data_IF_263222082313
#
_entry.id   IF_263222082313
#
_cell.length_a   1.000
_cell.length_b   1.000
_cell.length_c   1.000
_cell.angle_alpha   90.00
_cell.angle_beta   90.00
_cell.angle_gamma   90.00
#
_symmetry.space_group_name_H-M   'P 1'
#
loop_
_entity.id
_entity.type
_entity.pdbx_description
1 polymer ?
#
# COMPACT_ATOMS: atom_id res chain seq x y z
N UNK A 1 -7.69 -6.47 -21.05
CA UNK A 1 -6.46 -6.18 -20.02
C UNK A 1 -6.54 -7.21 -18.65
N UNK A 2 -5.22 -8.28 -19.11
CA UNK A 2 -4.99 -9.58 -18.42
C UNK A 2 -4.50 -8.98 -17.12
N UNK A 3 -4.86 -8.51 -15.91
CA UNK A 3 -4.17 -8.25 -14.85
C UNK A 3 -5.22 -9.24 -13.90
N UNK A 4 -4.48 -10.38 -13.26
CA UNK A 4 -5.15 -11.36 -12.67
C UNK A 4 -5.27 -10.40 -11.15
N UNK A 5 -5.83 -10.24 -10.16
CA UNK A 5 -5.80 -9.62 -8.88
C UNK A 5 -5.49 -11.40 -7.87
N UNK A 6 -4.05 -11.38 -7.38
CA UNK A 6 -3.79 -12.40 -7.02
C UNK A 6 -2.77 -11.73 -5.33
N UNK A 7 -3.81 -12.21 -4.04
CA UNK A 7 -3.34 -11.91 -3.32
C UNK A 7 -1.70 -12.35 -2.86
N UNK A 8 -0.55 -12.14 -3.81
CA UNK A 8 0.47 -12.91 -3.56
C UNK A 8 1.18 -11.65 -4.32
N UNK A 9 2.64 -11.71 -3.64
CA UNK A 9 3.71 -10.49 -4.32
C UNK A 9 4.18 -11.24 -5.25
N UNK A 10 4.12 -12.80 -4.99
CA UNK A 10 5.39 -13.54 -6.24
C UNK A 10 3.77 -14.35 -7.41
N UNK A 11 4.38 -14.18 -8.02
CA UNK A 11 3.55 -15.20 -9.22
C UNK A 11 3.62 -16.30 -8.82
N UNK A 12 2.29 -17.18 -9.50
CA UNK A 12 2.16 -19.03 -9.42
C UNK A 12 2.94 -19.55 -9.89
N UNK A 13 3.47 -20.60 -9.57
CA UNK A 13 4.72 -21.84 -10.18
C UNK A 13 5.73 -21.12 -10.18
N UNK A 14 6.26 -19.79 -10.01
CA UNK A 14 7.40 -19.17 -10.07
C UNK A 14 8.43 -19.71 -9.18
N UNK A 15 8.17 -19.80 -7.64
CA UNK A 15 8.72 -20.46 -6.90
C UNK A 15 8.04 -21.29 -5.89
N UNK A 16 8.49 -22.45 -5.60
CA UNK A 16 7.72 -23.88 -4.85
C UNK A 16 8.64 -24.21 -4.17
N UNK A 17 7.74 -24.82 -2.90
CA UNK A 17 8.60 -25.21 -1.79
C UNK A 17 7.72 -26.70 -1.09
N UNK A 18 8.15 -27.69 -1.23
CA UNK A 18 7.37 -28.89 -0.93
C UNK A 18 6.28 -29.22 -1.63
N UNK A 19 6.69 -29.00 -3.13
CA UNK A 19 5.34 -29.16 -4.43
C UNK A 19 3.95 -28.17 -3.95
N UNK A 20 4.40 -27.00 -2.88
CA UNK A 20 3.30 -26.38 -3.03
C UNK A 20 3.76 -24.67 -3.33
N UNK A 21 2.87 -24.11 -3.86
CA UNK A 21 3.63 -22.27 -4.37
C UNK A 21 3.72 -21.41 -2.89
N UNK A 22 4.88 -20.49 -3.31
CA UNK A 22 4.96 -19.95 -2.60
C UNK A 22 3.87 -18.91 -2.04
N UNK A 23 3.46 -18.22 -3.03
CA UNK A 23 2.20 -17.70 -2.61
C UNK A 23 0.94 -17.99 -1.84
N UNK A 24 0.50 -19.44 -2.06
CA UNK A 24 -0.14 -20.34 -1.08
C UNK A 24 0.70 -20.96 0.36
N UNK A 25 1.79 -20.91 0.41
CA UNK A 25 2.15 -20.64 1.70
C UNK A 25 2.29 -19.62 2.50
N UNK A 26 2.46 -18.47 1.61
CA UNK A 26 2.32 -17.02 2.60
C UNK A 26 0.71 -16.44 3.10
N UNK A 27 0.05 -17.02 2.07
CA UNK A 27 -1.53 -16.87 2.60
C UNK A 27 -1.94 -17.43 3.78
N UNK A 28 -0.94 -18.34 4.08
CA UNK A 28 -1.72 -19.83 5.06
C UNK A 28 -1.15 -18.47 5.86
N UNK A 29 0.36 -18.67 6.27
CA UNK A 29 1.12 -17.61 7.16
C UNK A 29 0.60 -16.79 7.39
N UNK A 30 -0.11 -15.64 6.75
CA UNK A 30 -0.84 -14.42 7.04
C UNK A 30 -1.92 -14.87 7.90
N UNK A 31 -2.64 -15.71 7.81
CA UNK A 31 -3.75 -16.32 8.55
C UNK A 31 -3.42 -16.18 10.18
N UNK A 32 -2.12 -16.90 10.35
CA UNK A 32 -1.65 -17.20 11.57
C UNK A 32 -0.68 -15.79 12.11
N UNK A 33 -0.49 -14.55 11.58
CA UNK A 33 0.30 -13.69 11.58
C UNK A 33 -0.82 -12.39 12.32
N UNK A 34 -2.09 -12.73 12.41
CA UNK A 34 -2.84 -11.80 13.60
C UNK A 34 -4.55 -11.78 13.05
N UNK A 35 -4.81 -11.11 14.13
CA UNK A 35 -6.59 -11.55 14.52
C UNK A 35 -7.47 -10.81 12.94
N UNK A 36 -6.75 -9.87 12.55
CA UNK A 36 -7.26 -9.50 11.38
C UNK A 36 -6.80 -9.95 10.16
N UNK A 37 -6.81 -11.00 10.06
CA UNK A 37 -6.81 -11.75 8.84
C UNK A 37 -7.82 -12.92 9.09
N UNK A 38 -8.18 -13.53 10.22
CA UNK A 38 -9.07 -14.13 10.69
C UNK A 38 -10.07 -14.31 9.67
N UNK A 39 -10.93 -15.74 9.24
CA UNK A 39 -11.80 -15.81 8.48
C UNK A 39 -11.81 -14.46 7.22
N UNK A 40 -10.80 -14.31 6.89
CA UNK A 40 -10.65 -13.57 5.14
C UNK A 40 -9.76 -14.71 4.46
N UNK A 41 -10.90 -15.24 3.60
CA UNK A 41 -11.01 -15.79 1.88
C UNK A 41 -8.98 -15.44 1.45
N UNK A 42 -8.43 -15.98 1.02
CA UNK A 42 -7.17 -15.45 0.58
C UNK A 42 -7.04 -16.09 -0.65
N UNK A 43 -7.39 -17.30 -0.87
CA UNK A 43 -7.43 -18.08 -2.38
C UNK A 43 -7.75 -17.82 -3.66
N UNK A 44 -9.05 -17.20 -3.42
CA UNK A 44 -9.28 -17.08 -5.10
C UNK A 44 -9.29 -15.86 -5.64
N UNK A 45 -8.75 -15.19 -5.20
CA UNK A 45 -7.83 -13.88 -6.43
C UNK A 45 -9.48 -13.18 -6.57
N UNK A 46 -10.15 -12.73 -5.94
CA UNK A 46 -11.78 -12.18 -5.60
C UNK A 46 -11.23 -10.90 -4.59
N UNK A 47 -11.91 -9.74 -4.55
CA UNK A 47 -10.92 -8.70 -3.60
C UNK A 47 -11.26 -9.03 -1.75
N UNK A 48 -10.52 -9.94 -1.67
CA UNK A 48 -10.66 -10.74 -0.04
C UNK A 48 -10.39 -9.70 0.73
N UNK A 49 -9.51 -8.76 0.39
CA UNK A 49 -8.54 -7.62 0.92
C UNK A 49 -9.44 -6.40 1.57
N UNK A 50 -10.66 -6.03 0.53
CA UNK A 50 -11.72 -5.80 0.45
C UNK A 50 -12.92 -5.69 1.33
N UNK A 51 -12.90 -5.29 2.93
CA UNK A 51 -13.75 -5.17 3.84
C UNK A 51 -14.26 -3.69 4.35
N UNK A 52 -14.93 -3.37 3.92
CA UNK A 52 -15.71 -2.48 4.62
C UNK A 52 -15.98 -2.03 6.06
N UNK A 53 -16.62 -2.62 6.70
CA UNK A 53 -16.66 -3.60 7.89
C UNK A 53 -15.80 -3.17 8.72
N UNK A 54 -14.72 -3.69 8.21
CA UNK A 54 -13.47 -3.63 8.68
C UNK A 54 -12.64 -2.25 9.07
N UNK A 55 -12.93 -1.63 8.03
CA UNK A 55 -11.87 -0.29 7.00
C UNK A 55 -13.18 0.98 8.28
N UNK A 56 -14.27 0.55 8.11
CA UNK A 56 -15.04 1.24 9.06
C UNK A 56 -14.62 1.10 10.98
N UNK A 57 -14.52 -0.31 11.63
CA UNK A 57 -14.32 -0.22 12.71
C UNK A 57 -12.51 0.53 12.89
N UNK A 58 -11.77 -0.37 12.16
CA UNK A 58 -10.62 0.84 11.75
C UNK A 58 -10.56 1.71 12.20
N UNK A 59 -11.30 2.59 11.13
CA UNK A 59 -11.23 4.22 11.33
C UNK A 59 -11.85 4.70 12.36
N UNK A 60 -12.71 4.09 12.86
CA UNK A 60 -13.60 4.61 14.13
C UNK A 60 -12.33 4.71 15.62
N UNK A 61 -11.71 3.49 15.06
CA UNK A 61 -10.52 3.46 16.81
C UNK A 61 -9.65 4.63 16.21
N UNK A 62 -9.15 4.82 14.97
CA UNK A 62 -8.18 5.65 14.62
C UNK A 62 -8.79 7.32 14.81
N UNK A 63 -10.13 7.81 14.19
CA UNK A 63 -10.88 9.00 14.56
C UNK A 63 -10.52 8.94 16.21
N UNK A 64 -10.94 8.38 17.22
CA UNK A 64 -10.83 9.11 18.12
C UNK A 64 -9.75 9.44 18.52
N UNK A 65 -8.31 8.31 18.20
CA UNK A 65 -7.09 8.90 18.82
C UNK A 65 -6.77 10.40 17.59
N UNK A 66 -7.39 10.40 16.85
CA UNK A 66 -6.75 11.89 16.07
C UNK A 66 -7.84 13.16 16.54
N UNK A 67 -9.07 12.87 16.96
CA UNK A 67 -9.72 13.82 17.50
C UNK A 67 -8.76 14.42 19.06
N UNK A 68 -8.28 13.15 19.36
CA UNK A 68 -7.61 13.57 21.14
C UNK A 68 -6.51 14.09 20.56
N UNK A 69 -5.57 14.40 19.46
CA UNK A 69 -4.56 15.33 18.94
C UNK A 69 -5.37 16.11 18.23
N UNK A 70 -6.44 16.56 18.35
CA UNK A 70 -6.45 17.79 17.50
C UNK A 70 -7.07 18.19 16.36
N UNK A 71 -6.75 16.81 15.68
CA UNK A 71 -7.09 16.75 14.29
C UNK A 71 -8.80 17.22 13.91
N UNK A 72 -9.00 17.62 12.87
CA UNK A 72 -9.84 18.48 12.54
C UNK A 72 -10.62 17.53 11.28
N UNK A 73 -11.94 17.61 11.24
CA UNK A 73 -12.47 16.46 10.34
C UNK A 73 -13.15 17.53 8.94
N UNK A 74 -13.07 16.92 7.62
CA UNK A 74 -13.05 15.45 7.10
C UNK A 74 -11.07 16.10 6.91
N UNK A 75 -10.45 14.83 7.10
CA UNK A 75 -9.03 14.91 6.54
C UNK A 75 -9.28 14.74 5.23
N UNK A 76 -8.07 14.97 4.68
CA UNK A 76 -7.97 15.10 3.31
C UNK A 76 -6.50 14.52 2.55
N UNK A 77 -6.61 13.51 1.83
CA UNK A 77 -5.80 12.54 1.59
C UNK A 77 -5.58 12.82 0.00
N UNK A 78 -4.26 13.28 -0.09
CA UNK A 78 -4.04 13.75 -1.76
C UNK A 78 -3.44 12.60 -2.70
N UNK A 79 -4.12 12.29 -3.99
CA UNK A 79 -3.30 11.00 -5.14
C UNK A 79 -3.12 11.88 -6.30
N UNK A 80 -1.85 12.09 -5.94
CA UNK A 80 -1.41 12.45 -7.75
C UNK A 80 -1.82 11.23 -9.07
N UNK A 81 -2.39 11.90 -10.11
CA UNK A 81 -2.39 10.93 -11.41
C UNK A 81 -2.13 11.96 -12.57
N UNK A 82 -1.65 11.30 -13.01
CA UNK A 82 -0.89 11.91 -15.00
C UNK A 82 -2.53 12.33 -15.60
N UNK A 83 -2.99 13.01 -15.73
CA UNK A 83 -4.15 13.99 -16.06
C UNK A 83 -4.31 13.59 -17.55
N UNK A 84 -3.19 12.87 -18.43
CA UNK A 84 -3.58 12.00 -19.86
C UNK A 84 -4.15 10.97 -19.50
N UNK A 85 -3.78 10.16 -18.66
CA UNK A 85 -3.47 8.69 -17.86
C UNK A 85 -5.16 8.23 -17.94
N UNK A 86 -6.04 8.21 -18.77
CA UNK A 86 -7.51 8.60 -18.20
C UNK A 86 -8.31 7.22 -17.59
N UNK A 87 -7.26 5.67 -17.51
CA UNK A 87 -7.40 4.73 -16.87
C UNK A 87 -7.08 4.99 -15.61
N UNK A 88 -5.84 5.88 -15.25
CA UNK A 88 -5.39 5.91 -14.11
C UNK A 88 -6.17 7.16 -13.19
N UNK A 89 -6.84 8.39 -14.10
CA UNK A 89 -8.09 8.85 -13.48
C UNK A 89 -9.27 8.25 -13.03
N UNK A 90 -9.35 7.58 -13.72
CA UNK A 90 -11.21 6.74 -13.71
C UNK A 90 -10.89 5.72 -12.45
N UNK A 91 -9.66 5.10 -12.34
CA UNK A 91 -9.09 4.22 -11.29
C UNK A 91 -9.40 4.78 -9.91
N UNK A 92 -8.41 6.20 -9.88
CA UNK A 92 -8.04 7.02 -8.24
C UNK A 92 -9.42 7.63 -8.71
N UNK A 93 -10.41 7.75 -9.42
CA UNK A 93 -11.89 8.54 -8.79
C UNK A 93 -12.93 7.54 -8.47
N UNK A 94 -12.46 6.20 -8.92
CA UNK A 94 -13.25 4.98 -8.44
C UNK A 94 -12.78 4.52 -7.03
N UNK A 95 -11.27 3.97 -6.64
CA UNK A 95 -11.08 4.72 -5.33
C UNK A 95 -11.41 5.86 -4.19
N UNK A 96 -11.45 7.19 -4.87
CA UNK A 96 -11.92 8.05 -4.05
C UNK A 96 -14.10 7.71 -3.68
N UNK A 97 -14.28 7.43 -4.56
CA UNK A 97 -16.02 6.94 -4.46
C UNK A 97 -15.87 5.71 -3.13
N UNK A 98 -14.67 4.47 -3.98
CA UNK A 98 -15.23 3.26 -2.49
C UNK A 98 -15.09 3.99 -1.03
N UNK A 99 -14.11 5.04 -0.74
CA UNK A 99 -12.92 5.35 0.18
C UNK A 99 -14.03 6.57 0.89
N UNK A 100 -14.61 7.04 0.21
CA UNK A 100 -15.95 8.56 1.01
C UNK A 100 -16.98 7.52 0.95
N UNK A 101 -17.64 7.04 0.04
CA UNK A 101 -18.88 6.19 0.29
C UNK A 101 -18.47 4.90 1.80
N UNK A 102 -17.41 4.84 2.18
CA UNK A 102 -17.36 3.14 2.56
C UNK A 102 -17.35 4.05 4.53
N UNK A 103 -16.70 5.53 4.43
CA UNK A 103 -15.85 6.06 6.22
C UNK A 103 -16.67 7.56 6.05
N UNK A 104 -17.10 7.91 5.21
CA UNK A 104 -18.17 9.14 4.37
C UNK A 104 -17.35 9.96 4.86
N UNK A 105 -17.91 11.15 3.39
CA UNK A 105 -16.93 11.97 3.28
C UNK A 105 -16.83 12.84 3.93
N UNK A 106 -17.62 12.90 5.32
CA UNK A 106 -17.29 14.47 6.55
C UNK A 106 -16.37 13.58 6.89
N UNK A 107 -15.91 12.76 6.70
CA UNK A 107 -14.56 12.15 7.77
C UNK A 107 -13.57 11.71 6.66
N UNK A 108 -13.11 11.69 5.81
CA UNK A 108 -12.19 11.47 4.48
C UNK A 108 -12.79 11.65 3.19
N UNK A 109 -11.70 12.29 2.60
CA UNK A 109 -11.68 13.24 1.46
C UNK A 109 -10.28 12.61 0.26
N UNK A 110 -10.72 12.08 -0.72
CA UNK A 110 -9.64 11.68 -1.54
C UNK A 110 -9.84 13.05 -2.16
N UNK A 111 -8.55 13.67 -2.70
CA UNK A 111 -7.75 14.75 -3.59
C UNK A 111 -7.50 14.37 -4.67
N UNK A 112 -8.29 13.75 -5.66
CA UNK A 112 -7.56 13.35 -7.14
C UNK A 112 -6.55 14.46 -8.02
N UNK A 113 -5.45 14.44 -7.67
CA UNK A 113 -4.58 15.74 -8.24
C UNK A 113 -4.43 15.34 -9.48
N UNK A 114 -4.63 15.86 -10.74
CA UNK A 114 -4.59 15.76 -12.01
C UNK A 114 -3.62 16.61 -12.40
N UNK A 115 -2.50 16.52 -13.12
CA UNK A 115 -1.40 17.14 -13.32
C UNK A 115 -0.87 16.41 -14.61
N UNK A 116 0.27 16.85 -15.01
CA UNK A 116 1.18 16.72 -15.94
C UNK A 116 2.01 15.64 -15.59
N UNK A 117 2.67 14.71 -16.15
CA UNK A 117 3.86 13.75 -16.48
C UNK A 117 5.00 14.34 -15.68
N UNK A 118 5.14 15.79 -15.89
CA UNK A 118 6.67 15.81 -15.40
C UNK A 118 6.47 16.40 -13.51
N UNK A 119 4.69 17.00 -13.58
CA UNK A 119 4.61 17.48 -12.35
C UNK A 119 4.51 16.56 -10.90
N UNK A 120 3.92 15.56 -11.73
CA UNK A 120 3.77 14.13 -10.80
C UNK A 120 4.96 13.44 -10.37
N UNK A 121 6.07 13.41 -11.92
CA UNK A 121 6.90 12.45 -11.35
C UNK A 121 8.16 13.28 -10.44
N UNK A 122 8.11 14.78 -10.83
CA UNK A 122 8.82 15.63 -9.74
C UNK A 122 8.30 15.54 -8.28
N UNK A 123 7.16 15.20 -7.87
CA UNK A 123 6.98 14.97 -6.66
C UNK A 123 6.93 13.28 -6.29
N UNK A 124 7.21 12.48 -7.03
CA UNK A 124 6.91 10.75 -6.45
C UNK A 124 8.65 10.19 -7.56
N UNK A 125 8.78 9.76 -8.55
CA UNK A 125 9.79 8.83 -8.89
C UNK A 125 10.86 10.02 -8.93
N UNK A 126 11.11 10.86 -9.16
CA UNK A 126 12.16 12.18 -9.06
C UNK A 126 12.59 12.41 -7.57
N UNK A 127 11.60 12.42 -6.85
CA UNK A 127 11.59 13.24 -5.35
C UNK A 127 12.90 12.18 -4.85
N UNK A 128 13.78 12.86 -3.81
CA UNK A 128 14.82 12.06 -3.38
C UNK A 128 14.93 11.77 -2.23
N UNK A 129 13.91 12.86 -1.16
CA UNK A 129 13.68 12.92 0.30
C UNK A 129 12.39 12.98 0.35
N UNK A 130 12.46 12.56 1.93
CA UNK A 130 10.50 12.56 1.91
C UNK A 130 10.19 13.91 2.20
N UNK A 131 10.46 15.28 2.22
CA UNK A 131 10.29 16.78 2.11
C UNK A 131 9.75 17.08 0.29
N UNK A 132 10.32 15.96 -0.62
CA UNK A 132 9.58 16.21 -1.57
C UNK A 132 8.79 16.06 -1.80
N UNK A 133 7.88 14.53 -1.18
CA UNK A 133 6.95 13.88 -1.81
C UNK A 133 5.66 14.54 -0.97
N UNK A 134 4.82 15.41 -1.69
CA UNK A 134 3.82 16.32 -1.69
C UNK A 134 2.83 15.57 -2.10
N UNK A 135 2.18 14.49 -1.68
CA UNK A 135 1.39 13.69 -1.91
C UNK A 135 0.84 12.33 -0.44
N UNK A 136 0.13 12.10 -0.29
CA UNK A 136 -0.18 10.99 0.88
C UNK A 136 -0.47 9.95 0.44
N UNK A 137 -1.20 9.61 -0.64
CA UNK A 137 -1.42 8.16 -1.43
C UNK A 137 -0.62 8.51 -2.94
N UNK A 138 -0.31 6.86 -3.11
CA UNK A 138 0.22 7.08 -5.03
C UNK A 138 0.36 5.63 -5.05
N UNK A 139 -0.76 5.26 -6.02
CA UNK A 139 -0.35 3.95 -7.29
C UNK A 139 0.89 3.66 -7.48
N UNK A 140 1.86 2.35 -7.53
CA UNK A 140 3.23 2.52 -7.96
C UNK A 140 2.55 0.89 -8.82
N UNK A 141 3.69 0.53 -9.32
CA UNK A 141 4.14 -0.76 -9.25
C UNK A 141 5.35 -1.34 -9.31
N UNK A 142 5.94 -2.10 -9.29
CA UNK A 142 7.04 -3.06 -9.22
C UNK A 142 7.21 -4.15 -9.89
N UNK A 143 8.19 -4.50 -11.13
CA UNK A 143 8.47 -5.38 -12.28
C UNK A 143 10.20 -5.96 -11.32
N UNK A 144 10.46 -7.06 -10.86
CA UNK A 144 11.67 -7.46 -10.50
C UNK A 144 12.19 -7.58 -11.37
N UNK A 145 13.76 -7.30 -11.48
CA UNK A 145 14.93 -7.64 -12.04
C UNK A 145 15.31 -9.00 -11.95
N UNK A 146 15.18 -10.10 -13.07
CA UNK A 146 15.58 -11.42 -13.30
C UNK A 146 14.86 -12.37 -12.53
N UNK A 147 14.85 -13.59 -12.40
CA UNK A 147 13.64 -14.26 -11.87
C UNK A 147 14.46 -14.92 -10.27
N UNK A 148 14.23 -14.02 -9.72
CA UNK A 148 14.56 -13.93 -8.44
C UNK A 148 13.77 -13.39 -7.61
N UNK A 149 13.31 -14.55 -6.46
CA UNK A 149 12.24 -14.26 -5.41
C UNK A 149 12.17 -12.46 -4.73
N UNK A 150 13.80 -13.26 -4.41
CA UNK A 150 14.05 -12.13 -3.28
C UNK A 150 14.06 -10.60 -3.65
N UNK A 151 14.09 -10.23 -5.02
CA UNK A 151 13.79 -9.01 -5.97
C UNK A 151 13.01 -8.47 -5.73
N UNK A 152 11.49 -9.14 -5.51
CA UNK A 152 10.18 -8.54 -5.17
C UNK A 152 10.24 -8.17 -3.16
N UNK A 153 10.72 -8.77 -2.59
CA UNK A 153 10.98 -8.71 -1.24
C UNK A 153 11.97 -7.75 -0.90
N UNK A 154 12.99 -7.43 -1.50
CA UNK A 154 13.95 -6.04 -1.10
C UNK A 154 13.89 -4.92 -1.48
N UNK A 155 12.77 -4.21 -1.92
CA UNK A 155 12.42 -3.44 -2.26
C UNK A 155 11.85 -2.35 -1.10
N UNK A 156 11.62 -3.24 -0.23
CA UNK A 156 10.88 -3.22 1.53
C UNK A 156 11.79 -3.45 2.43
N UNK A 157 13.42 -3.56 2.19
CA UNK A 157 14.18 -3.20 2.96
C UNK A 157 14.59 -2.03 3.68
N UNK A 158 14.60 -1.50 4.72
CA UNK A 158 14.75 -0.16 5.62
C UNK A 158 16.07 0.21 5.55
N UNK A 159 17.07 -0.24 4.77
CA UNK A 159 18.13 0.16 4.89
C UNK A 159 18.86 0.29 3.57
N UNK A 160 17.99 -0.10 2.15
CA UNK A 160 18.69 -0.82 0.83
C UNK A 160 17.22 -0.64 -0.05
N UNK A 161 16.19 -0.82 0.60
CA UNK A 161 14.49 -0.61 -0.43
C UNK A 161 14.20 0.04 -1.22
N UNK A 162 13.90 0.16 -2.93
CA UNK A 162 13.70 1.24 -3.05
C UNK A 162 12.41 2.09 -2.93
N UNK A 163 11.60 1.34 -1.87
CA UNK A 163 10.37 1.59 -2.04
C UNK A 163 10.34 2.50 -0.82
N UNK A 164 11.15 2.67 0.06
CA UNK A 164 11.75 3.78 1.77
C UNK A 164 11.41 4.99 1.28
N UNK A 165 11.68 5.44 0.08
CA UNK A 165 11.66 7.40 -0.21
C UNK A 165 10.24 6.99 -0.34
N UNK A 166 9.53 6.16 -0.52
CA UNK A 166 7.82 6.23 -1.25
C UNK A 166 7.22 6.46 0.09
N UNK A 167 7.81 5.79 1.62
CA UNK A 167 7.23 5.75 2.53
C UNK A 167 7.43 6.74 3.28
N UNK A 168 8.43 7.75 3.11
CA UNK A 168 9.16 8.91 3.68
C UNK A 168 9.85 8.31 5.02
N UNK A 169 10.50 7.09 4.55
CA UNK A 169 11.56 6.78 5.57
C UNK A 169 12.87 7.11 5.19
N UNK A 170 13.34 8.39 5.69
CA UNK A 170 15.07 8.58 4.99
C UNK A 170 15.77 7.42 5.96
N UNK A 171 17.40 6.71 4.92
CA UNK A 171 18.01 5.71 5.43
C UNK A 171 18.71 6.14 6.51
N UNK A 172 18.53 5.15 7.61
CA UNK A 172 19.01 5.14 9.12
C UNK A 172 18.63 6.07 9.62
N UNK A 173 17.92 7.29 9.72
CA UNK A 173 17.24 8.44 10.64
C UNK A 173 15.26 8.10 11.41
N UNK A 174 14.68 7.09 10.43
CA UNK A 174 13.23 6.86 10.77
C UNK A 174 12.69 5.73 11.42
N UNK A 175 14.00 5.61 12.73
CA UNK A 175 14.39 3.96 13.33
C UNK A 175 12.35 4.02 13.85
N UNK A 176 11.76 4.67 14.25
CA UNK A 176 10.31 4.91 14.95
C UNK A 176 9.28 4.21 13.57
N UNK A 177 9.39 5.06 12.55
CA UNK A 177 8.86 4.66 12.05
C UNK A 177 8.84 3.17 11.44
N UNK A 178 9.98 2.86 11.12
CA UNK A 178 10.95 1.49 10.95
C UNK A 178 10.23 0.33 11.76
N UNK A 179 10.08 0.51 13.11
CA UNK A 179 9.39 -0.16 14.10
C UNK A 179 8.19 -0.28 13.89
N UNK A 180 7.47 0.89 13.72
CA UNK A 180 5.52 1.18 13.62
C UNK A 180 5.36 0.22 12.43
N UNK A 181 6.27 0.36 11.28
CA UNK A 181 5.45 -0.36 10.22
C UNK A 181 5.61 -2.07 10.14
N UNK A 182 6.51 -2.78 11.07
CA UNK A 182 7.48 -3.75 11.28
C UNK A 182 8.43 -4.40 10.23
N UNK A 183 9.28 -3.11 9.87
CA UNK A 183 10.01 -3.35 8.57
C UNK A 183 11.41 -4.21 9.42
N UNK A 184 11.68 -4.26 10.33
CA UNK A 184 12.88 -4.51 11.22
C UNK A 184 12.26 -5.91 11.59
N UNK A 185 11.27 -6.07 11.67
CA UNK A 185 10.80 -7.90 11.51
C UNK A 185 11.08 -8.22 10.36
N UNK A 186 10.41 -7.48 9.21
CA UNK A 186 10.46 -7.93 7.86
C UNK A 186 11.94 -8.27 7.14
N UNK A 187 13.23 -7.53 7.73
CA UNK A 187 14.18 -7.52 7.16
C UNK A 187 15.06 -8.64 7.84
N UNK A 188 14.69 -9.59 9.33
CA UNK A 188 15.04 -10.77 9.14
C UNK A 188 14.65 -11.95 8.61
N UNK A 189 14.07 -11.49 7.73
CA UNK A 189 12.54 -12.78 6.53
C UNK A 189 13.33 -12.65 5.67
N UNK A 190 14.35 -11.64 5.15
CA UNK A 190 15.20 -11.84 4.20
C UNK A 190 16.45 -12.44 4.28
#
# INVERSE_FOLDING_TARGET
ADKIIRNSLVPDNFVQSGGKNFGDIAKQELVNYGDQWKGVELVDGKDTIYNPDKAKASFEKAKKELESKGVTFPIHLDVPVEQTDTIAVQQSNSFKQSIESTLGSENVVIDVLQMTDNEKESITSQARVPAQKDYDLNSTGWAPSYQDPASYLNIMDPKTGSAMKHLGITKGKDKEVVAQLGLDEYKKLL
#
